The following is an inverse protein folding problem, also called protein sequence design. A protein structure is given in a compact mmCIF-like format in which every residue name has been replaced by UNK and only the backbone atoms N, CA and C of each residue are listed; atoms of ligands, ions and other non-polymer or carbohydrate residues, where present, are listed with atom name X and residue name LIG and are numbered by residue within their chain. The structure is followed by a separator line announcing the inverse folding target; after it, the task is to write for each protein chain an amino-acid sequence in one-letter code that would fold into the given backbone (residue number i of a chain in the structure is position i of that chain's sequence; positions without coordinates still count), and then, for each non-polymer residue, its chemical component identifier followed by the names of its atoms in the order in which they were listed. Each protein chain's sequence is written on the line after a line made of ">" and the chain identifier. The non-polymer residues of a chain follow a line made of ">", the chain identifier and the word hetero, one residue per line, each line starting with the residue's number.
data_IF_383430564030
#
_entry.id   IF_383430564030
#
_cell.length_a   1.000
_cell.length_b   1.000
_cell.length_c   1.000
_cell.angle_alpha   90.00
_cell.angle_beta   90.00
_cell.angle_gamma   90.00
#
_symmetry.space_group_name_H-M   'P 1'
#
loop_
_entity.id
_entity.type
_entity.pdbx_description
1 polymer ?
#
# COMPACT_ATOMS: atom_id res chain seq x y z
N UNK A 1 13.98 8.21 1.32
CA UNK A 1 12.62 8.32 2.12
C UNK A 1 13.49 7.71 3.73
N UNK A 2 13.05 8.25 4.95
CA UNK A 2 13.35 7.53 6.02
C UNK A 2 12.45 6.48 6.13
N UNK A 3 12.74 5.22 6.74
CA UNK A 3 12.35 4.27 7.08
C UNK A 3 10.91 4.25 8.04
N UNK A 4 11.35 5.17 8.98
CA UNK A 4 10.44 5.51 9.92
C UNK A 4 9.74 6.90 10.27
N UNK A 5 9.84 7.27 8.96
CA UNK A 5 9.23 8.47 8.87
C UNK A 5 7.63 8.27 8.70
N UNK A 6 6.82 9.71 10.02
CA UNK A 6 5.53 9.16 9.55
C UNK A 6 5.43 9.93 8.85
N UNK A 7 4.04 9.09 8.18
CA UNK A 7 3.62 9.91 7.40
C UNK A 7 1.90 10.47 7.27
N UNK A 8 1.39 11.94 6.89
CA UNK A 8 0.05 11.99 6.97
C UNK A 8 -0.85 11.68 6.16
N UNK A 9 -2.21 11.73 6.40
CA UNK A 9 -3.27 10.81 5.14
C UNK A 9 -3.02 11.90 3.97
N UNK A 10 -2.73 12.93 4.21
CA UNK A 10 -2.50 14.06 2.99
C UNK A 10 -1.64 13.59 1.82
N UNK A 11 -0.24 12.81 3.05
CA UNK A 11 0.70 12.78 1.67
C UNK A 11 0.75 11.08 1.50
N UNK A 12 -0.29 10.42 2.18
CA UNK A 12 -0.14 9.09 1.57
C UNK A 12 -1.41 9.48 0.28
N UNK A 13 -2.44 10.11 0.25
CA UNK A 13 -3.32 10.47 -0.76
C UNK A 13 -2.54 11.22 -2.09
N UNK A 14 -1.44 11.57 -2.00
CA UNK A 14 -1.00 12.52 -3.27
C UNK A 14 -0.05 11.45 -3.23
N UNK A 15 0.56 10.30 -3.07
CA UNK A 15 0.88 9.06 -3.26
C UNK A 15 0.56 8.19 -4.14
N UNK A 16 -0.53 8.12 -3.71
CA UNK A 16 -1.86 7.12 -5.09
C UNK A 16 -2.85 8.07 -5.99
N UNK A 17 -2.30 9.76 -5.64
CA UNK A 17 -3.07 10.05 -6.59
C UNK A 17 -1.75 10.70 -8.22
N UNK A 18 0.06 10.62 -7.48
CA UNK A 18 0.62 10.22 -8.14
C UNK A 18 0.63 8.59 -8.96
N UNK A 19 -0.05 7.81 -8.68
CA UNK A 19 0.19 6.60 -9.51
C UNK A 19 0.44 5.40 -8.10
N UNK A 20 1.13 6.04 -7.08
CA UNK A 20 1.83 4.95 -6.35
C UNK A 20 0.51 3.71 -5.86
N UNK A 21 0.58 2.17 -6.03
CA UNK A 21 -0.03 1.43 -5.30
C UNK A 21 0.26 1.10 -3.86
N UNK A 22 -0.53 2.03 -2.99
CA UNK A 22 -0.11 1.81 -1.27
C UNK A 22 -1.23 1.45 -0.97
N UNK A 23 -1.30 0.52 0.74
CA UNK A 23 -1.86 0.05 1.21
C UNK A 23 -1.28 0.25 2.73
N UNK A 24 -2.32 0.06 3.49
CA UNK A 24 -1.51 0.12 5.08
C UNK A 24 -2.09 -0.80 5.57
N UNK A 25 -0.66 -1.28 6.73
CA UNK A 25 -0.98 -3.27 7.24
C UNK A 25 -0.21 -2.79 8.36
N UNK A 26 -0.79 -2.89 9.66
CA UNK A 26 -0.41 -2.86 10.82
C UNK A 26 0.34 -1.31 11.04
N UNK A 27 -0.62 -0.24 10.59
CA UNK A 27 -0.32 1.61 10.86
C UNK A 27 0.74 1.55 10.20
N UNK A 28 1.43 0.71 9.45
CA UNK A 28 2.38 1.22 8.19
C UNK A 28 2.11 1.53 6.55
N UNK A 29 2.69 2.38 6.57
CA UNK A 29 2.45 2.46 4.72
C UNK A 29 3.49 1.87 3.99
N UNK A 30 2.62 0.57 3.36
CA UNK A 30 3.09 0.06 2.02
C UNK A 30 3.19 0.58 0.43
N UNK A 31 3.93 0.90 0.30
CA UNK A 31 4.28 0.73 -1.20
C UNK A 31 4.85 -0.05 -1.98
N UNK A 32 4.15 -0.87 -3.24
CA UNK A 32 3.91 -2.04 -3.36
C UNK A 32 4.34 -1.95 -4.96
N UNK A 33 4.65 -1.19 -5.37
CA UNK A 33 4.99 -0.70 -6.96
C UNK A 33 5.88 -2.08 -7.50
N UNK A 34 6.98 -1.85 -6.90
CA UNK A 34 8.19 -2.95 -7.14
C UNK A 34 7.62 -4.53 -7.03
N UNK A 35 6.33 -4.92 -6.14
CA UNK A 35 6.35 -5.88 -5.89
C UNK A 35 4.98 -6.73 -6.76
N UNK A 36 4.08 -5.21 -7.09
CA UNK A 36 2.46 -5.82 -7.80
C UNK A 36 2.74 -7.05 -8.36
N UNK A 37 3.66 -7.09 -9.64
CA UNK A 37 3.62 -8.39 -10.59
C UNK A 37 4.05 -9.55 -9.97
N UNK A 38 4.96 -9.22 -8.89
CA UNK A 38 5.51 -10.39 -8.16
C UNK A 38 4.53 -11.03 -6.99
N UNK A 39 3.00 -10.78 -6.90
CA UNK A 39 1.82 -11.18 -5.96
C UNK A 39 1.75 -12.21 -6.53
N UNK A 40 1.75 -13.45 -5.59
CA UNK A 40 1.45 -14.71 -5.79
C UNK A 40 -0.17 -15.00 -6.70
N UNK A 41 -0.81 -14.25 -5.65
CA UNK A 41 -2.62 -13.89 -5.88
C UNK A 41 -2.85 -13.21 -7.09
N UNK A 42 -1.66 -12.43 -8.30
CA UNK A 42 -2.17 -11.88 -8.86
C UNK A 42 -2.17 -10.58 -8.52
N UNK A 43 -1.97 -9.10 -9.18
CA UNK A 43 -1.77 -8.14 -9.13
C UNK A 43 -3.03 -7.34 -8.86
N UNK A 44 -4.16 -7.96 -9.31
CA UNK A 44 -5.41 -7.25 -9.48
C UNK A 44 -6.06 -7.51 -7.75
N UNK A 45 -5.24 -8.22 -7.31
CA UNK A 45 -5.99 -8.55 -5.78
C UNK A 45 -5.35 -7.36 -4.78
N UNK A 46 -3.93 -6.94 -5.11
CA UNK A 46 -3.70 -5.84 -4.70
C UNK A 46 -4.11 -4.43 -4.97
N UNK A 47 -4.64 -4.34 -6.11
CA UNK A 47 -5.51 -3.42 -6.86
C UNK A 47 -6.51 -2.34 -6.16
N UNK A 48 -7.15 -3.97 -5.36
CA UNK A 48 -8.71 -3.96 -4.71
C UNK A 48 -8.00 -3.03 -3.51
N UNK A 49 -7.14 -3.32 -2.85
CA UNK A 49 -6.94 -2.50 -1.67
C UNK A 49 -6.17 -1.27 -1.60
N UNK A 50 -5.69 -0.77 -3.29
CA UNK A 50 -4.50 0.55 -2.83
C UNK A 50 -6.04 1.57 -1.82
N UNK A 51 -5.04 2.57 -1.02
CA UNK A 51 -5.39 3.16 -0.48
C UNK A 51 -6.37 2.96 1.11
N UNK A 52 -6.45 1.69 0.89
CA UNK A 52 -7.27 0.88 2.58
C UNK A 52 -6.30 0.13 3.41
N UNK A 53 -7.20 0.01 4.55
CA UNK A 53 -6.37 -0.64 5.45
C UNK A 53 -6.43 -2.32 4.77
N UNK A 54 -5.90 -2.98 4.57
CA UNK A 54 -5.37 -4.73 4.52
C UNK A 54 -4.91 -5.40 5.59
N UNK A 55 -4.96 -4.79 6.74
CA UNK A 55 -4.42 -5.91 7.57
C UNK A 55 -5.04 -7.28 8.01
N UNK A 56 -6.28 -7.10 7.48
CA UNK A 56 -6.99 -8.30 7.84
C UNK A 56 -6.98 -9.23 6.37
N UNK A 57 -6.70 -8.90 5.49
CA UNK A 57 -6.42 -9.29 3.85
C UNK A 57 -4.90 -10.16 4.11
N UNK A 58 -4.28 -9.48 4.88
CA UNK A 58 -3.02 -10.17 5.09
C UNK A 58 -2.75 -10.76 5.26
N UNK A 59 -3.29 -10.95 6.71
CA UNK A 59 -3.44 -11.72 8.18
C UNK A 59 -3.80 -13.06 8.15
N UNK A 60 -5.38 -13.09 6.99
CA UNK A 60 -5.90 -14.21 7.40
C UNK A 60 -5.22 -15.51 6.58
#
# INVERSE_FOLDING_TARGET
>A
MDRDQILSQREVEGMIADGDSIVIFQDYVLRLNGWLDKHPGGSLVIQHMVGRDATDEITA
#
